data_IF_580260803255
#
_entry.id   IF_580260803255
#
_cell.length_a   1.000
_cell.length_b   1.000
_cell.length_c   1.000
_cell.angle_alpha   90.00
_cell.angle_beta   90.00
_cell.angle_gamma   90.00
#
_symmetry.space_group_name_H-M   'P 1'
#
loop_
_entity.id
_entity.type
_entity.pdbx_description
1 polymer ?
#
# COMPACT_ATOMS: atom_id res chain seq x y z
N UNK A 1 -18.22 -10.00 -10.69
CA UNK A 1 -18.99 -9.27 -8.97
C UNK A 1 -18.13 -9.14 -8.39
N UNK A 2 -18.60 -8.28 -7.26
CA UNK A 2 -17.26 -8.02 -6.19
C UNK A 2 -17.57 -9.11 -5.19
N UNK A 3 -17.20 -9.53 -4.40
CA UNK A 3 -16.48 -10.48 -3.48
C UNK A 3 -16.33 -9.57 -2.11
N UNK A 4 -17.23 -10.12 -0.70
CA UNK A 4 -16.90 -9.27 0.68
C UNK A 4 -15.43 -9.79 1.23
N UNK A 5 -14.47 -10.91 0.91
CA UNK A 5 -13.28 -11.12 1.08
C UNK A 5 -12.26 -11.10 -0.06
N UNK A 6 -12.51 -10.68 -1.45
CA UNK A 6 -11.47 -9.83 -1.96
C UNK A 6 -10.57 -9.00 -1.23
N UNK A 7 -9.26 -9.37 -2.03
CA UNK A 7 -8.79 -8.57 -1.06
C UNK A 7 -8.57 -6.65 -1.21
N UNK A 8 -8.60 -5.50 -0.19
CA UNK A 8 -8.10 -4.36 -0.56
C UNK A 8 -6.40 -4.42 -1.45
N UNK A 9 -6.52 -4.02 -2.37
CA UNK A 9 -5.15 -3.83 -2.58
C UNK A 9 -4.47 -2.02 -2.26
N UNK A 10 -4.08 -2.15 -1.26
CA UNK A 10 -3.36 -0.72 -0.86
C UNK A 10 -2.31 -0.30 -1.88
N UNK A 11 -2.56 1.13 -2.07
CA UNK A 11 -1.24 1.48 -2.97
C UNK A 11 -0.49 2.86 -2.35
N UNK A 12 0.40 2.27 -2.13
CA UNK A 12 1.73 3.25 -1.12
C UNK A 12 2.56 3.89 -2.20
N UNK A 13 2.80 5.01 -2.74
CA UNK A 13 4.20 5.68 -3.26
C UNK A 13 5.17 6.39 -2.00
N UNK A 14 6.37 6.08 -2.21
CA UNK A 14 6.99 6.44 -1.20
C UNK A 14 8.14 7.33 -1.51
N UNK A 15 9.03 8.58 -0.96
CA UNK A 15 10.24 8.86 -1.33
C UNK A 15 10.51 9.39 -0.46
N UNK A 16 12.07 9.07 0.37
CA UNK A 16 12.22 9.78 1.21
C UNK A 16 11.49 9.64 2.82
N UNK A 17 10.61 8.40 2.78
CA UNK A 17 9.57 8.72 4.33
C UNK A 17 10.14 7.79 5.16
N UNK A 18 11.37 7.71 5.82
CA UNK A 18 11.60 7.05 6.86
C UNK A 18 11.35 7.60 8.17
N UNK A 19 11.09 8.66 8.48
CA UNK A 19 10.44 9.47 9.02
C UNK A 19 9.22 9.25 9.75
N UNK A 20 8.43 8.96 8.54
CA UNK A 20 6.78 8.53 8.82
C UNK A 20 6.15 7.22 8.38
N UNK A 21 7.37 5.97 7.76
CA UNK A 21 7.15 4.81 7.51
C UNK A 21 6.42 3.69 8.54
N UNK A 22 7.60 4.08 9.36
CA UNK A 22 7.46 3.14 10.22
C UNK A 22 5.57 3.37 11.02
N UNK A 23 5.39 4.41 11.18
CA UNK A 23 3.86 5.02 12.08
C UNK A 23 3.04 4.05 11.01
N UNK A 24 2.91 4.75 9.73
CA UNK A 24 2.02 4.21 8.95
C UNK A 24 2.11 2.97 8.24
N UNK A 25 3.57 1.74 8.26
CA UNK A 25 2.87 0.68 8.37
C UNK A 25 2.43 0.06 9.57
N UNK A 26 2.90 0.46 10.49
CA UNK A 26 1.95 -0.32 11.63
C UNK A 26 0.49 0.24 11.72
N UNK A 27 0.13 1.37 11.43
CA UNK A 27 -1.20 1.36 11.13
C UNK A 27 -2.03 0.63 10.05
N UNK A 28 -1.89 0.18 8.67
CA UNK A 28 -1.60 -0.65 8.03
C UNK A 28 -1.80 -2.31 8.35
N UNK A 29 -0.73 -2.48 9.64
CA UNK A 29 -0.79 -4.14 10.39
C UNK A 29 -1.90 -3.66 11.19
N UNK A 30 -2.02 -2.87 11.94
CA UNK A 30 -3.32 -2.72 13.29
C UNK A 30 -4.54 -2.50 12.79
N UNK A 31 -5.02 -2.96 11.36
CA UNK A 31 -6.41 -2.47 10.57
C UNK A 31 -7.15 -3.66 11.07
N UNK A 32 -8.45 -3.45 11.15
CA UNK A 32 -9.28 -4.86 11.54
C UNK A 32 -9.73 -5.71 10.97
N UNK A 33 -9.94 -5.21 9.78
CA UNK A 33 -10.12 -5.92 8.04
C UNK A 33 -8.61 -6.50 7.94
N UNK A 34 -8.29 -8.10 7.78
CA UNK A 34 -7.15 -8.42 7.96
C UNK A 34 -6.87 -8.90 6.28
N UNK A 35 -8.10 -8.81 5.38
CA UNK A 35 -7.66 -8.64 4.01
C UNK A 35 -7.70 -7.84 2.70
N UNK A 36 -5.86 -7.46 3.14
CA UNK A 36 -5.32 -6.51 2.72
C UNK A 36 -4.00 -6.92 1.87
N UNK A 37 -3.78 -5.96 0.69
CA UNK A 37 -2.52 -6.32 0.57
C UNK A 37 -1.77 -5.29 0.06
N UNK A 38 -0.85 -4.40 0.47
CA UNK A 38 0.26 -3.79 0.53
C UNK A 38 0.96 -3.78 -0.88
N UNK A 39 0.77 -2.88 -1.80
CA UNK A 39 1.94 -2.64 -2.74
C UNK A 39 2.53 -1.50 -2.35
N UNK A 40 3.54 -1.39 -2.77
CA UNK A 40 4.73 -0.35 -2.41
C UNK A 40 5.67 0.04 -3.55
N UNK A 41 5.39 1.40 -3.80
CA UNK A 41 6.63 1.80 -4.91
C UNK A 41 7.74 2.40 -3.88
N UNK A 42 8.92 2.31 -3.83
CA UNK A 42 9.60 3.19 -3.53
C UNK A 42 10.62 3.96 -4.52
N UNK A 43 10.16 5.71 -4.78
CA UNK A 43 10.44 6.32 -5.98
C UNK A 43 12.56 6.74 -6.17
N UNK A 44 13.19 5.83 -5.39
CA UNK A 44 14.64 6.16 -5.02
C UNK A 44 15.20 7.36 -4.01
N UNK A 45 14.43 6.45 -2.85
CA UNK A 45 14.98 6.99 -1.52
C UNK A 45 16.65 7.00 -1.29
N UNK A 46 17.28 7.83 -0.65
CA UNK A 46 18.60 8.13 -0.01
C UNK A 46 18.97 7.66 1.15
N UNK A 47 17.33 7.56 1.85
CA UNK A 47 17.42 7.55 3.58
C UNK A 47 17.35 6.22 3.93
N UNK A 48 16.77 5.56 4.95
CA UNK A 48 16.28 4.66 5.41
C UNK A 48 14.91 3.78 4.71
N UNK A 49 14.35 4.35 3.92
CA UNK A 49 12.96 4.21 3.58
C UNK A 49 13.33 2.92 3.25
N UNK A 50 13.80 2.17 2.30
CA UNK A 50 14.13 0.63 1.56
C UNK A 50 14.08 -0.33 3.08
N UNK A 51 15.22 0.13 3.94
CA UNK A 51 15.21 -0.80 4.86
C UNK A 51 13.84 -1.00 5.78
N UNK A 52 13.50 -0.08 6.32
CA UNK A 52 11.90 -0.63 6.15
C UNK A 52 10.94 -0.96 5.86
N UNK A 53 11.14 -0.59 4.10
CA UNK A 53 9.79 -1.37 3.66
C UNK A 53 10.54 -2.84 3.45
N UNK A 54 11.93 -2.91 3.11
CA UNK A 54 12.61 -4.11 3.54
C UNK A 54 11.65 -5.39 4.77
N UNK A 55 11.97 -4.78 6.07
CA UNK A 55 11.84 -5.26 7.10
C UNK A 55 10.10 -5.93 7.33
N UNK A 56 9.51 -4.67 6.42
CA UNK A 56 7.96 -4.68 7.17
C UNK A 56 7.44 -5.90 5.80
N UNK A 57 8.60 -6.18 4.59
CA UNK A 57 8.07 -7.22 3.90
C UNK A 57 8.42 -8.56 4.41
N UNK A 58 9.30 -8.66 4.38
CA UNK A 58 9.83 -9.83 5.58
C UNK A 58 9.41 -10.42 6.46
N UNK A 59 8.39 -9.44 7.51
CA UNK A 59 7.83 -9.49 8.61
C UNK A 59 6.36 -10.47 8.04
N UNK A 60 5.44 -9.77 7.11
CA UNK A 60 4.10 -9.88 6.90
C UNK A 60 4.31 -9.91 5.60
N UNK A 61 3.38 -11.04 4.70
CA UNK A 61 3.53 -11.73 3.23
C UNK A 61 2.42 -10.14 2.03
N UNK A 62 2.07 -9.76 3.44
CA UNK A 62 1.01 -8.72 3.08
C UNK A 62 1.49 -7.62 2.46
N UNK A 63 2.65 -7.62 2.51
CA UNK A 63 3.65 -6.24 2.04
C UNK A 63 4.32 -6.63 1.24
N UNK A 64 4.10 -6.21 -0.15
CA UNK A 64 5.35 -6.63 -1.63
C UNK A 64 5.74 -4.87 -1.82
N UNK A 65 6.76 -5.40 -2.10
CA UNK A 65 7.86 -3.89 -3.37
C UNK A 65 7.83 -4.26 -4.35
N UNK A 66 7.54 -3.09 -5.39
CA UNK A 66 6.97 -3.39 -6.39
C UNK A 66 8.27 -2.76 -7.00
N UNK A 67 9.10 -3.40 -7.76
CA UNK A 67 10.43 -3.31 -8.69
C UNK A 67 10.22 -2.86 -9.55
N UNK A 68 10.12 -1.28 -10.20
CA UNK A 68 9.60 -0.99 -11.66
C UNK A 68 11.10 -0.55 -12.36
N UNK A 69 12.10 -0.65 -12.34
CA UNK A 69 13.42 -0.04 -13.24
C UNK A 69 13.65 1.42 -11.88
N UNK A 70 14.62 1.92 -12.33
CA UNK A 70 15.11 2.87 -11.45
C UNK A 70 14.91 4.33 -11.27
N UNK A 71 14.19 4.50 -12.36
CA UNK A 71 13.78 6.15 -12.67
C UNK A 71 12.99 6.36 -11.95
N UNK A 72 13.49 8.19 -11.34
CA UNK A 72 12.10 8.61 -10.36
C UNK A 72 10.89 8.97 -11.40
N UNK A 73 9.40 8.59 -10.63
CA UNK A 73 8.53 8.72 -11.48
C UNK A 73 7.87 9.87 -11.06
N UNK A 74 7.84 9.89 -10.09
CA UNK A 74 7.39 11.21 -8.80
C UNK A 74 6.11 10.48 -8.17
N UNK A 75 4.95 10.74 -7.72
CA UNK A 75 4.11 10.65 -7.23
C UNK A 75 2.85 10.26 -8.30
N UNK A 76 2.64 11.02 -9.14
CA UNK A 76 1.73 10.19 -10.19
C UNK A 76 2.06 8.46 -10.67
N UNK A 77 3.69 9.42 -11.30
CA UNK A 77 3.94 7.96 -12.08
C UNK A 77 4.15 6.32 -11.00
N UNK A 78 4.41 6.79 -9.84
CA UNK A 78 4.56 5.35 -9.32
C UNK A 78 3.40 5.05 -8.66
N UNK A 79 2.20 5.43 -8.49
CA UNK A 79 0.62 5.52 -8.50
C UNK A 79 0.44 4.68 -9.78
N UNK A 80 0.28 5.24 -11.05
CA UNK A 80 0.35 4.64 -12.09
C UNK A 80 0.66 2.67 -12.65
N UNK A 81 2.02 2.62 -12.03
CA UNK A 81 2.89 1.69 -12.15
C UNK A 81 2.29 0.68 -10.85
N UNK A 82 2.00 1.29 -10.10
CA UNK A 82 1.64 0.47 -8.81
C UNK A 82 -0.11 -0.01 -9.01
N UNK A 83 -0.62 0.94 -9.40
CA UNK A 83 -2.13 1.03 -9.98
C UNK A 83 -2.16 -0.30 -11.20
N UNK A 84 -1.31 -0.58 -12.44
CA UNK A 84 -1.17 -1.00 -13.40
C UNK A 84 -0.76 -2.62 -12.83
N UNK A 85 -0.01 -2.65 -11.64
CA UNK A 85 0.65 -4.13 -11.01
C UNK A 85 -0.82 -4.57 -10.62
N UNK A 86 -1.48 -4.11 -9.94
CA UNK A 86 -2.33 -4.26 -9.09
C UNK A 86 -3.43 -4.88 -10.02
N UNK A 87 -4.21 -4.28 -11.29
CA UNK A 87 -5.09 -4.46 -12.00
C UNK A 87 -4.23 -5.65 -12.70
N UNK A 88 -3.56 -6.08 -12.90
CA UNK A 88 -2.62 -7.22 -13.44
C UNK A 88 -3.18 -8.47 -13.00
N UNK A 89 -2.78 -8.18 -11.55
CA UNK A 89 -3.70 -9.38 -10.18
C UNK A 89 -4.88 -9.41 -10.41
N UNK A 90 -5.55 -9.40 -10.95
CA UNK A 90 -7.02 -8.98 -10.83
C UNK A 90 -7.62 -8.36 -9.50
N UNK A 91 -6.98 -7.22 -9.12
CA UNK A 91 -7.64 -6.54 -7.80
C UNK A 91 -8.89 -5.98 -8.27
N UNK A 92 -9.68 -5.72 -7.31
CA UNK A 92 -11.02 -5.53 -7.09
C UNK A 92 -11.21 -3.73 -6.21
N UNK A 93 -10.65 -3.68 -5.31
CA UNK A 93 -10.90 -2.99 -4.91
C UNK A 93 -9.26 -2.34 -4.24
N UNK A 94 -9.59 -0.95 -4.37
CA UNK A 94 -7.66 -0.11 -4.30
C UNK A 94 -7.98 0.50 -3.21
N UNK A 95 -6.95 1.35 -2.49
CA UNK A 95 -6.94 2.45 -2.07
C UNK A 95 -5.80 2.81 -1.82
N UNK A 96 -5.45 4.29 -2.14
CA UNK A 96 -4.39 4.97 -2.16
C UNK A 96 -3.92 5.68 -0.77
N UNK A 97 -2.84 5.02 -0.74
CA UNK A 97 -1.88 5.51 0.39
C UNK A 97 -1.23 6.39 0.00
N UNK A 98 -1.10 7.76 1.09
CA UNK A 98 0.01 9.14 0.92
C UNK A 98 0.55 8.62 1.74
N UNK A 99 1.64 9.14 1.17
CA UNK A 99 2.94 9.20 2.41
C UNK A 99 2.38 10.30 3.54
N UNK A 100 3.07 9.43 4.89
CA UNK A 100 2.83 10.12 5.90
C UNK A 100 1.41 9.66 6.64
N UNK A 101 0.34 9.42 6.04
CA UNK A 101 -1.33 9.14 6.28
C UNK A 101 -0.89 7.97 7.54
N UNK A 102 -1.63 7.77 8.80
CA UNK A 102 -1.50 6.99 9.74
C UNK A 102 -3.00 6.91 9.00
N UNK A 103 -3.77 5.47 9.42
CA UNK A 103 -5.13 4.78 8.75
C UNK A 103 -5.72 4.18 10.53
N UNK A 104 -6.95 5.09 10.52
CA UNK A 104 -7.41 4.75 12.35
C UNK A 104 -7.91 2.78 11.77
N UNK A 105 -8.24 1.88 13.05
CA UNK A 105 -8.00 0.76 12.34
C UNK A 105 -9.56 0.22 11.89
N UNK A 106 -10.31 1.18 11.88
CA UNK A 106 -11.62 0.94 11.22
C UNK A 106 -11.45 1.21 9.76
N UNK A 107 -10.81 1.62 9.38
CA UNK A 107 -10.92 2.45 7.58
C UNK A 107 -11.24 1.35 6.93
N UNK A 108 -10.22 0.45 6.69
CA UNK A 108 -10.95 -0.47 5.57
C UNK A 108 -11.92 -1.03 5.37
N UNK A 109 -12.37 -1.96 7.18
CA UNK A 109 -13.72 -2.33 7.10
C UNK A 109 -14.72 -1.45 6.65
N UNK A 110 -14.68 -0.05 6.93
CA UNK A 110 -15.79 0.85 6.58
C UNK A 110 -15.41 1.16 5.17
N UNK A 111 -14.19 1.19 4.50
CA UNK A 111 -13.97 1.35 3.24
C UNK A 111 -14.88 0.35 2.50
N UNK A 112 -14.84 -1.00 2.56
CA UNK A 112 -15.12 -2.06 2.15
C UNK A 112 -16.95 -2.07 2.20
N UNK A 113 -17.81 -1.57 3.65
CA UNK A 113 -18.89 -1.81 3.66
C UNK A 113 -19.35 -0.68 2.20
N UNK A 114 -18.48 0.23 2.20
CA UNK A 114 -19.12 1.47 1.64
C UNK A 114 -19.56 0.93 -0.17
N UNK A 115 -18.02 0.33 -0.59
CA UNK A 115 -17.78 -0.40 -1.50
C UNK A 115 -19.06 -1.38 -2.06
N UNK A 116 -19.09 -2.24 -0.95
CA UNK A 116 -20.03 -3.38 -1.13
C UNK A 116 -21.62 -2.60 -1.43
N UNK A 117 -21.90 -1.50 -1.35
CA UNK A 117 -23.54 -0.75 -1.24
C UNK A 117 -23.02 0.16 -3.00
N UNK A 118 -22.41 -0.08 -3.67
CA UNK A 118 -22.57 0.54 -5.05
C UNK A 118 -22.77 -0.32 -5.62
#
# INVERSE_FOLDING_TARGET
>A
MLRPDDPVYILLATYNGERFLPAQIDSLLAQDDPDWLLLVRDDGSTDGSLQILSQAARSDRRVRILRSGTERLGSTGSFFELMQQAMSEGARYFALCDQDDVWLPQKLSLMRLAMQDL
#
